data_IF_394501179212
#
_entry.id   IF_394501179212
#
_cell.length_a   1.000
_cell.length_b   1.000
_cell.length_c   1.000
_cell.angle_alpha   90.00
_cell.angle_beta   90.00
_cell.angle_gamma   90.00
#
_symmetry.space_group_name_H-M   'P 1'
#
loop_
_entity.id
_entity.type
_entity.pdbx_description
1 polymer ?
#
# COMPACT_ATOMS: atom_id res chain seq x y z
N UNK A 1 3.55 10.71 -19.44
CA UNK A 1 3.65 11.40 -18.45
C UNK A 1 3.32 9.74 -17.59
N UNK A 2 4.26 10.07 -16.69
CA UNK A 2 4.97 8.08 -16.34
C UNK A 2 3.45 8.22 -14.61
N UNK A 3 2.80 7.66 -14.89
CA UNK A 3 1.68 7.90 -13.85
C UNK A 3 2.38 8.06 -12.31
N UNK A 4 2.04 8.71 -11.35
CA UNK A 4 2.03 8.37 -10.04
C UNK A 4 1.91 7.47 -9.31
N UNK A 5 1.83 7.04 -8.24
CA UNK A 5 1.32 6.23 -7.47
C UNK A 5 -0.45 6.39 -6.71
N UNK A 6 -1.11 6.09 -7.45
CA UNK A 6 -2.51 5.97 -7.16
C UNK A 6 -2.62 5.16 -6.00
N UNK A 7 -3.82 5.34 -5.72
CA UNK A 7 -4.50 4.65 -4.35
C UNK A 7 -4.44 3.08 -3.95
N UNK A 8 -5.19 2.91 -5.62
CA UNK A 8 -5.36 1.65 -5.56
C UNK A 8 -4.10 0.32 -6.16
N UNK A 9 -3.27 1.27 -6.19
CA UNK A 9 -1.64 0.31 -6.70
C UNK A 9 -1.24 0.16 -5.09
N UNK A 10 -1.28 1.61 -4.14
CA UNK A 10 -0.62 1.39 -2.73
C UNK A 10 -1.55 0.21 -1.87
N UNK A 11 -3.02 0.19 -2.12
CA UNK A 11 -3.97 -0.97 -1.57
C UNK A 11 -3.04 -2.07 -1.94
N UNK A 12 -2.78 -2.49 -3.20
CA UNK A 12 -2.08 -3.70 -3.78
C UNK A 12 -0.83 -4.14 -3.12
N UNK A 13 0.14 -3.45 -3.04
CA UNK A 13 0.95 -3.61 -2.86
C UNK A 13 1.11 -3.76 -1.23
N UNK A 14 0.35 -3.07 -0.21
CA UNK A 14 0.63 -3.23 0.86
C UNK A 14 0.55 -4.52 2.12
N UNK A 15 0.05 -5.54 1.49
CA UNK A 15 -0.37 -6.54 2.09
C UNK A 15 1.69 -7.28 1.84
N UNK A 16 1.94 -6.84 0.39
CA UNK A 16 3.15 -7.89 0.26
C UNK A 16 4.61 -6.92 0.97
N UNK A 17 3.98 -5.87 1.64
CA UNK A 17 5.32 -5.20 2.75
C UNK A 17 5.30 -6.15 3.86
N UNK A 18 4.87 -6.85 4.04
CA UNK A 18 4.52 -7.69 5.66
C UNK A 18 4.90 -9.07 5.50
N UNK A 19 4.76 -9.64 4.04
CA UNK A 19 5.39 -10.90 3.75
C UNK A 19 6.92 -10.34 2.95
N UNK A 20 8.21 -11.21 3.69
CA UNK A 20 9.56 -11.01 3.20
C UNK A 20 9.81 -12.01 1.74
N UNK A 21 8.71 -12.80 1.44
CA UNK A 21 8.93 -13.51 0.41
C UNK A 21 8.25 -12.95 -0.83
N UNK A 22 7.40 -11.97 -0.74
CA UNK A 22 7.03 -11.07 -1.56
C UNK A 22 8.03 -10.62 -2.51
N UNK A 23 9.30 -10.03 -1.96
CA UNK A 23 10.52 -10.02 -2.69
C UNK A 23 10.83 -10.47 -3.86
N UNK A 24 10.58 -12.11 -3.67
CA UNK A 24 11.14 -13.56 -4.77
C UNK A 24 10.32 -13.44 -5.81
N UNK A 25 8.85 -13.12 -5.24
CA UNK A 25 7.53 -13.37 -6.38
C UNK A 25 6.95 -14.10 -5.73
N UNK A 26 5.18 -13.84 -5.41
CA UNK A 26 4.47 -14.61 -5.01
C UNK A 26 4.44 -15.78 -5.82
N UNK A 27 4.53 -16.98 -4.89
CA UNK A 27 4.52 -18.05 -6.19
C UNK A 27 3.38 -18.30 -7.04
N UNK A 28 3.76 -18.61 -7.91
CA UNK A 28 2.56 -18.45 -9.07
C UNK A 28 2.39 -20.04 -9.17
N UNK A 29 1.40 -21.07 -8.83
CA UNK A 29 1.15 -22.73 -8.77
C UNK A 29 0.97 -22.88 -10.06
N UNK A 30 0.34 -21.96 -10.90
CA UNK A 30 0.16 -22.43 -12.67
C UNK A 30 1.49 -21.91 -13.51
N UNK A 31 3.05 -21.59 -12.44
CA UNK A 31 3.83 -21.43 -13.50
C UNK A 31 4.31 -22.73 -14.26
N UNK A 32 4.45 -22.88 -15.46
CA UNK A 32 5.10 -24.24 -16.17
C UNK A 32 6.67 -24.51 -16.18
N UNK A 33 6.48 -25.44 -15.94
CA UNK A 33 7.44 -26.32 -15.32
C UNK A 33 9.16 -26.19 -15.89
N UNK A 34 10.19 -26.74 -14.75
CA UNK A 34 11.57 -25.84 -14.98
C UNK A 34 12.42 -25.51 -16.16
N UNK A 35 11.60 -25.86 -17.54
CA UNK A 35 12.74 -25.99 -18.48
C UNK A 35 12.34 -24.90 -19.96
N UNK A 36 11.64 -23.67 -19.20
CA UNK A 36 11.33 -22.73 -19.56
C UNK A 36 12.45 -21.39 -19.65
N UNK A 37 12.73 -20.48 -20.64
CA UNK A 37 13.58 -19.43 -20.66
C UNK A 37 13.42 -18.36 -19.72
N UNK A 38 13.94 -18.09 -18.65
CA UNK A 38 14.05 -17.20 -17.58
C UNK A 38 13.78 -15.95 -18.28
N UNK A 39 12.83 -14.97 -18.09
CA UNK A 39 12.68 -13.57 -18.16
C UNK A 39 12.56 -13.11 -19.85
N UNK A 40 11.09 -12.21 -20.19
CA UNK A 40 11.19 -12.06 -21.28
C UNK A 40 12.12 -10.93 -21.31
N UNK A 41 13.25 -10.55 -22.66
CA UNK A 41 14.55 -9.94 -22.62
C UNK A 41 13.84 -8.19 -22.96
N UNK A 42 12.57 -7.65 -23.64
CA UNK A 42 11.82 -6.79 -23.31
C UNK A 42 11.55 -6.05 -21.63
N UNK A 43 12.33 -4.93 -21.59
CA UNK A 43 12.41 -4.72 -20.29
C UNK A 43 11.09 -3.82 -20.20
N UNK A 44 10.34 -3.86 -21.44
CA UNK A 44 9.05 -3.10 -21.18
C UNK A 44 7.74 -3.81 -20.69
N UNK A 45 8.24 -4.94 -21.04
CA UNK A 45 7.18 -6.31 -20.43
C UNK A 45 7.36 -6.72 -18.72
N UNK A 46 8.42 -6.29 -18.18
CA UNK A 46 8.52 -5.96 -16.61
C UNK A 46 7.97 -5.85 -16.17
N UNK A 47 7.32 -6.44 -14.87
CA UNK A 47 6.56 -6.05 -13.64
C UNK A 47 6.91 -4.76 -13.19
N UNK A 48 6.21 -3.87 -12.80
CA UNK A 48 6.53 -2.56 -11.99
C UNK A 48 7.04 -2.72 -10.48
N UNK A 49 5.75 -4.10 -10.25
CA UNK A 49 5.56 -4.63 -8.79
C UNK A 49 6.74 -4.73 -7.79
N UNK A 50 8.37 -5.55 -8.35
CA UNK A 50 9.25 -5.32 -7.12
C UNK A 50 9.70 -3.91 -6.99
N UNK A 51 9.63 -2.79 -7.70
CA UNK A 51 9.92 -1.20 -7.81
C UNK A 51 8.77 -1.05 -6.55
N UNK A 52 7.65 -0.54 -7.35
CA UNK A 52 6.51 -0.72 -6.27
C UNK A 52 6.31 -1.19 -4.81
N UNK A 53 6.81 -2.47 -4.78
CA UNK A 53 7.55 -2.56 -3.32
C UNK A 53 8.48 -2.16 -2.62
N UNK A 54 9.37 -2.12 -3.20
CA UNK A 54 10.55 -0.84 -2.73
C UNK A 54 10.02 -0.06 -1.85
N UNK A 55 9.24 0.64 -3.10
CA UNK A 55 8.60 1.76 -2.61
C UNK A 55 8.03 2.43 -1.32
N UNK A 56 6.59 1.34 -1.70
CA UNK A 56 5.71 1.66 -0.36
C UNK A 56 6.19 0.60 1.12
N UNK A 57 7.51 -0.28 0.77
CA UNK A 57 8.08 -0.20 1.81
C UNK A 57 8.85 0.56 2.55
N UNK A 58 9.22 1.66 1.63
CA UNK A 58 10.24 2.56 2.51
C UNK A 58 9.16 3.85 2.73
N UNK A 59 7.98 3.98 2.22
CA UNK A 59 6.81 4.78 2.25
C UNK A 59 6.22 4.13 3.95
N UNK A 60 5.97 2.96 3.90
CA UNK A 60 5.71 2.55 5.30
C UNK A 60 6.33 2.97 6.43
N UNK A 61 8.14 2.96 6.45
CA UNK A 61 8.71 3.30 7.48
C UNK A 61 8.53 4.80 7.72
N UNK A 62 8.69 5.47 6.58
CA UNK A 62 9.00 7.45 6.54
C UNK A 62 7.83 7.78 6.60
N UNK A 63 6.55 7.47 6.15
CA UNK A 63 5.70 8.24 5.07
C UNK A 63 4.74 8.58 6.70
N UNK A 64 3.74 10.15 6.41
CA UNK A 64 3.25 10.97 7.41
C UNK A 64 2.44 10.00 8.17
N UNK A 65 2.25 8.57 8.84
CA UNK A 65 1.49 8.25 9.16
C UNK A 65 0.99 8.19 10.80
N UNK A 66 0.09 8.26 11.40
CA UNK A 66 0.01 8.50 12.72
C UNK A 66 -0.20 6.92 13.05
N UNK A 67 0.46 6.99 14.76
CA UNK A 67 0.54 5.07 14.85
C UNK A 67 -0.77 4.54 15.10
N UNK A 68 -1.94 5.46 15.28
CA UNK A 68 -3.38 4.83 14.47
C UNK A 68 -3.53 4.65 13.43
N UNK A 69 -3.17 5.23 12.91
CA UNK A 69 -3.07 4.91 11.08
C UNK A 69 -2.51 3.61 10.80
N UNK A 70 -1.19 3.48 11.03
CA UNK A 70 -0.38 2.57 11.00
C UNK A 70 -0.61 1.32 11.87
N UNK A 71 -1.16 1.14 13.14
CA UNK A 71 -1.83 0.08 13.47
C UNK A 71 -2.74 -0.54 12.65
N UNK A 72 -4.01 0.74 12.30
CA UNK A 72 -5.22 0.19 11.56
C UNK A 72 -4.59 -0.49 10.27
N UNK A 73 -3.95 0.25 9.61
CA UNK A 73 -3.64 -0.50 8.34
C UNK A 73 -2.80 -1.57 8.54
N UNK A 74 -1.68 -2.10 9.71
CA UNK A 74 -1.06 -3.18 9.56
C UNK A 74 -2.32 -4.36 10.13
N UNK A 75 -3.30 -4.28 10.96
CA UNK A 75 -3.84 -4.85 11.14
C UNK A 75 -5.15 -5.60 9.94
N UNK A 76 -5.30 -4.88 8.95
CA UNK A 76 -6.32 -4.46 7.92
C UNK A 76 -5.42 -5.07 6.56
N UNK A 77 -4.45 -4.62 6.49
CA UNK A 77 -3.54 -5.36 4.99
C UNK A 77 -2.53 -6.49 5.86
N UNK A 78 -2.25 -6.82 7.09
CA UNK A 78 -0.89 -8.02 7.26
C UNK A 78 -2.06 -9.03 7.55
N UNK A 79 -2.65 -8.53 8.88
CA UNK A 79 -3.58 -9.30 9.30
C UNK A 79 -4.83 -10.09 8.85
N UNK A 80 -4.97 -9.27 7.83
CA UNK A 80 -6.75 -9.18 7.16
C UNK A 80 -7.87 -9.34 8.42
N UNK A 81 -7.54 -8.91 9.50
CA UNK A 81 -8.51 -8.36 10.80
C UNK A 81 -9.74 -7.57 9.82
N UNK A 82 -10.52 -7.55 10.39
CA UNK A 82 -12.14 -7.18 9.94
C UNK A 82 -12.19 -5.62 10.95
N UNK A 83 -13.08 -4.56 10.47
CA UNK A 83 -12.94 -3.08 10.83
C UNK A 83 -13.45 -3.34 12.18
N UNK A 84 -14.53 -4.42 12.93
CA UNK A 84 -14.96 -4.29 14.36
C UNK A 84 -13.96 -4.72 14.97
N UNK A 85 -13.11 -5.51 14.87
CA UNK A 85 -12.07 -5.99 15.71
C UNK A 85 -10.95 -5.01 16.08
N UNK A 86 -10.77 -4.42 14.78
CA UNK A 86 -9.75 -3.26 14.61
C UNK A 86 -10.64 -2.04 15.41
N UNK A 87 -11.50 -2.29 15.54
CA UNK A 87 -12.74 -0.50 15.93
C UNK A 87 -12.32 -1.12 17.37
N UNK A 88 -12.18 -2.29 17.76
CA UNK A 88 -12.45 -2.90 19.46
C UNK A 88 -11.34 -2.88 20.40
N UNK A 89 -10.51 -3.51 19.32
CA UNK A 89 -8.51 -3.10 19.36
C UNK A 89 -8.41 -1.29 19.94
N UNK A 90 -8.89 -0.79 19.37
CA UNK A 90 -8.86 0.82 19.14
C UNK A 90 -9.52 1.77 19.98
N UNK A 91 -10.60 0.80 20.83
CA UNK A 91 -11.91 2.06 21.33
C UNK A 91 -12.29 2.75 20.27
N UNK A 92 -12.77 2.51 19.37
CA UNK A 92 -13.38 3.42 18.33
C UNK A 92 -14.72 2.93 17.00
N UNK A 93 -15.52 3.65 16.41
CA UNK A 93 -16.07 2.54 15.82
C UNK A 93 -14.99 2.29 14.66
N UNK A 94 -16.33 1.01 13.72
CA UNK A 94 -15.90 0.58 12.72
C UNK A 94 -15.76 1.82 11.45
N UNK A 95 -16.60 3.05 11.62
CA UNK A 95 -16.16 4.31 10.75
C UNK A 95 -15.32 4.89 10.64
N UNK A 96 -14.57 5.30 12.07
CA UNK A 96 -13.55 5.87 12.39
C UNK A 96 -12.29 5.11 11.81
N UNK A 97 -11.86 3.55 12.04
CA UNK A 97 -11.26 2.64 11.06
C UNK A 97 -11.45 2.67 9.68
N UNK A 98 -12.44 2.57 9.20
CA UNK A 98 -12.25 3.03 7.97
C UNK A 98 -11.65 4.27 7.33
N UNK A 99 -12.17 4.98 8.18
CA UNK A 99 -11.77 6.51 7.51
C UNK A 99 -10.15 6.40 7.91
N UNK A 100 -9.69 5.73 9.37
CA UNK A 100 -8.36 5.76 9.26
C UNK A 100 -7.94 4.86 8.26
N UNK A 101 -8.09 3.76 7.77
CA UNK A 101 -7.31 3.15 6.68
C UNK A 101 -7.59 3.80 5.56
N UNK A 102 -8.77 4.38 4.82
CA UNK A 102 -8.77 5.15 3.63
C UNK A 102 -7.45 6.34 3.33
N UNK A 103 -7.31 7.23 4.80
CA UNK A 103 -6.86 8.55 5.30
C UNK A 103 -5.24 7.99 5.05
N UNK A 104 -5.08 6.62 5.88
CA UNK A 104 -3.11 6.21 6.12
C UNK A 104 -3.07 6.03 4.55
N UNK A 105 -4.00 5.10 3.95
CA UNK A 105 -3.50 4.66 1.97
C UNK A 105 -3.48 6.09 1.62
N UNK A 106 -4.34 7.32 1.60
CA UNK A 106 -4.12 8.71 0.78
C UNK A 106 -2.74 9.22 1.30
N UNK A 107 -2.37 8.62 2.59
CA UNK A 107 -1.27 9.77 2.87
C UNK A 107 -0.20 9.40 2.31
N UNK A 108 0.37 7.79 2.38
CA UNK A 108 0.83 7.24 1.90
C UNK A 108 1.20 7.53 0.17
N UNK A 109 0.01 7.04 -0.42
CA UNK A 109 0.19 7.75 -1.66
C UNK A 109 0.52 9.19 -2.14
N UNK A 110 0.31 10.30 -1.12
CA UNK A 110 0.82 11.43 -1.62
C UNK A 110 2.21 11.97 -1.28
N UNK A 111 2.50 10.71 -0.25
CA UNK A 111 4.12 10.68 -0.08
C UNK A 111 4.64 10.19 -1.30
N UNK A 112 4.32 8.99 -1.74
CA UNK A 112 5.20 8.46 -2.89
C UNK A 112 5.69 9.72 -3.73
N UNK A 113 4.26 10.21 -4.04
CA UNK A 113 4.49 11.23 -5.11
C UNK A 113 4.93 12.59 -4.60
N UNK A 114 5.35 12.93 -3.62
CA UNK A 114 5.67 13.76 -3.09
C UNK A 114 5.35 15.34 -2.68
N UNK A 115 3.90 14.81 -2.51
CA UNK A 115 2.83 15.38 -2.82
C UNK A 115 1.99 15.25 -0.88
N UNK A 116 1.43 16.52 -0.70
CA UNK A 116 0.74 17.07 0.51
C UNK A 116 -0.43 16.53 0.33
N UNK A 117 -1.03 15.59 1.22
CA UNK A 117 -2.47 14.54 1.54
C UNK A 117 -3.03 16.07 1.89
N UNK A 118 -4.26 15.75 1.01
CA UNK A 118 -5.83 16.28 1.67
C UNK A 118 -6.21 15.75 1.70
N UNK A 119 -6.98 16.24 3.11
CA UNK A 119 -7.98 15.59 3.68
C UNK A 119 -9.39 16.32 3.60
N UNK A 120 -10.49 16.27 2.38
CA UNK A 120 -11.52 16.86 2.12
C UNK A 120 -11.09 17.86 1.25
N UNK A 121 -12.61 19.23 1.22
CA UNK A 121 -12.66 19.83 0.57
C UNK A 121 -12.04 20.91 1.10
N UNK A 122 -11.85 21.46 2.80
CA UNK A 122 -11.48 22.33 3.25
C UNK A 122 -9.93 22.90 3.08
N UNK A 123 -9.00 21.89 2.67
CA UNK A 123 -7.59 21.46 2.72
C UNK A 123 -6.85 21.84 1.14
N UNK A 124 -8.26 21.98 0.69
CA UNK A 124 -7.65 22.50 -1.20
C UNK A 124 -7.54 23.75 -1.34
N UNK A 125 -8.38 24.60 -0.45
CA UNK A 125 -7.37 26.36 -0.45
C UNK A 125 -6.36 26.74 -0.08
N UNK A 126 -5.79 25.66 0.67
CA UNK A 126 -4.53 26.15 1.14
C UNK A 126 -3.41 25.60 0.30
N UNK A 127 -4.02 24.61 -0.55
CA UNK A 127 -2.64 23.77 -1.20
C UNK A 127 -2.74 24.39 -2.48
N UNK A 128 -3.50 25.09 -3.38
CA UNK A 128 -3.24 25.76 -4.90
C UNK A 128 -2.26 27.31 -4.60
#
# INVERSE_FOLDING_TARGET
MGGGYDRATVERTLPAVFDPDSAYGMKNDLAPDADMPKAQTDKKKGSNFPAQLADVRRAWERGPLSLVEKQALFMHYALDAHDDWIASFQGVTDRAVRYRIERGVGKLAAHLNGEKYIDGYDQLEEAA
#
